data_IF_602610553370
#
_entry.id   IF_602610553370
#
_cell.length_a   1.000
_cell.length_b   1.000
_cell.length_c   1.000
_cell.angle_alpha   90.00
_cell.angle_beta   90.00
_cell.angle_gamma   90.00
#
_symmetry.space_group_name_H-M   'P 1'
#
loop_
_entity.id
_entity.type
_entity.pdbx_description
1 polymer ?
#
# COMPACT_ATOMS: atom_id res chain seq x y z
N UNK A 1 -12.63 1.65 -20.67
CA UNK A 1 -12.12 2.14 -21.97
C UNK A 1 -10.59 2.15 -21.14
N UNK A 2 -9.68 1.61 -21.24
CA UNK A 2 -8.40 1.85 -20.11
C UNK A 2 -7.68 2.81 -20.92
N UNK A 3 -7.47 3.95 -20.04
CA UNK A 3 -6.65 4.87 -20.11
C UNK A 3 -5.33 4.22 -20.66
N UNK A 4 -4.96 4.09 -21.76
CA UNK A 4 -3.14 3.46 -21.95
C UNK A 4 -2.67 5.07 -21.25
N UNK A 5 -1.91 4.44 -19.89
CA UNK A 5 -0.93 5.00 -19.77
C UNK A 5 0.49 5.15 -21.18
N UNK A 6 0.49 6.63 -21.26
CA UNK A 6 1.35 7.24 -22.33
C UNK A 6 2.28 7.68 -21.60
N UNK A 7 2.99 6.62 -20.73
CA UNK A 7 4.18 7.21 -20.25
C UNK A 7 5.68 6.81 -20.72
N UNK A 8 6.52 7.20 -21.81
CA UNK A 8 7.86 6.72 -21.70
C UNK A 8 8.34 6.06 -20.26
N UNK A 9 8.27 5.16 -20.18
CA UNK A 9 8.76 4.41 -18.71
C UNK A 9 10.01 5.42 -18.52
N UNK A 10 9.93 6.29 -17.25
CA UNK A 10 10.87 7.00 -16.82
C UNK A 10 11.38 6.04 -16.29
N UNK A 11 13.10 6.65 -16.36
CA UNK A 11 14.33 6.16 -15.86
C UNK A 11 13.94 5.44 -14.15
N UNK A 12 15.21 4.12 -14.20
CA UNK A 12 14.88 4.16 -12.12
C UNK A 12 14.96 5.04 -11.61
N UNK A 13 15.61 6.41 -11.82
CA UNK A 13 16.02 7.39 -10.74
C UNK A 13 14.84 8.48 -10.88
N UNK A 14 13.80 8.23 -11.81
CA UNK A 14 12.51 9.41 -11.21
C UNK A 14 11.34 8.41 -10.80
N UNK A 15 11.78 6.91 -11.24
CA UNK A 15 10.11 6.08 -10.53
C UNK A 15 10.81 6.43 -9.03
N UNK A 16 12.20 5.89 -8.48
CA UNK A 16 12.37 5.89 -7.12
C UNK A 16 12.21 7.20 -6.66
N UNK A 17 12.69 8.53 -7.17
CA UNK A 17 12.27 9.79 -6.52
C UNK A 17 10.97 9.77 -6.45
N UNK A 18 9.68 9.57 -7.08
CA UNK A 18 8.62 9.54 -7.07
C UNK A 18 7.81 8.84 -6.50
N UNK A 19 8.30 7.53 -5.98
CA UNK A 19 7.93 6.65 -5.02
C UNK A 19 8.49 7.56 -3.51
N UNK A 20 9.28 7.99 -3.65
CA UNK A 20 10.71 8.16 -2.07
C UNK A 20 9.53 9.79 -1.71
N UNK A 21 8.86 10.57 -2.86
CA UNK A 21 8.38 11.41 -2.09
C UNK A 21 6.58 11.12 -2.09
N UNK A 22 5.83 10.19 -2.19
CA UNK A 22 4.52 9.82 -1.82
C UNK A 22 4.88 9.13 -0.71
N UNK A 23 5.80 7.83 -0.51
CA UNK A 23 6.08 7.38 0.58
C UNK A 23 6.11 8.47 1.84
N UNK A 24 6.96 9.32 1.55
CA UNK A 24 7.58 10.52 2.58
C UNK A 24 5.99 11.77 3.00
N UNK A 25 5.33 11.25 2.03
CA UNK A 25 3.92 12.34 1.96
C UNK A 25 2.95 11.42 3.39
N UNK A 26 2.80 10.21 2.67
CA UNK A 26 2.44 8.71 3.37
C UNK A 26 2.74 8.76 4.82
N UNK A 27 3.87 8.81 4.65
CA UNK A 27 4.42 8.63 6.50
C UNK A 27 3.53 10.02 7.28
N UNK A 28 4.40 11.10 6.65
CA UNK A 28 3.74 12.42 7.44
C UNK A 28 2.36 12.27 7.79
N UNK A 29 1.16 11.84 6.58
CA UNK A 29 0.21 11.72 6.96
C UNK A 29 -0.35 11.01 8.19
N UNK A 30 0.26 9.91 8.45
CA UNK A 30 0.04 8.71 9.22
C UNK A 30 0.14 9.57 10.84
N UNK A 31 -0.49 8.99 11.88
CA UNK A 31 -0.62 9.70 13.06
C UNK A 31 0.92 9.05 13.68
N UNK A 32 1.42 9.80 15.06
CA UNK A 32 2.73 9.15 15.63
C UNK A 32 2.34 8.15 16.34
N UNK A 33 2.78 7.00 16.58
CA UNK A 33 2.94 6.10 17.51
C UNK A 33 2.24 5.97 18.27
N UNK A 34 2.54 7.45 19.94
CA UNK A 34 1.20 7.81 20.96
C UNK A 34 0.15 8.11 20.33
N UNK A 35 -0.26 8.75 19.43
CA UNK A 35 -1.43 8.93 18.88
C UNK A 35 -2.22 7.82 18.41
N UNK A 36 -1.56 6.95 17.44
CA UNK A 36 -1.76 5.28 17.25
C UNK A 36 -2.64 4.54 18.70
N UNK A 37 -1.81 4.55 19.55
CA UNK A 37 -2.01 3.63 20.76
C UNK A 37 -3.15 4.55 21.52
N UNK A 38 -3.55 6.19 21.66
CA UNK A 38 -4.73 6.44 22.14
C UNK A 38 -5.99 6.53 21.65
N UNK A 39 -6.07 6.10 20.14
CA UNK A 39 -7.18 6.95 19.58
C UNK A 39 -7.75 5.56 18.46
N UNK A 40 -7.12 4.25 18.48
CA UNK A 40 -7.00 2.99 17.83
C UNK A 40 -7.33 1.69 18.91
N UNK A 41 -7.69 0.65 18.41
CA UNK A 41 -7.57 -0.39 18.70
C UNK A 41 -6.38 -0.77 18.91
N UNK A 42 -5.88 -2.24 19.77
CA UNK A 42 -4.58 -2.29 19.83
C UNK A 42 -3.63 -2.77 18.25
N UNK A 43 -5.13 -4.09 17.55
CA UNK A 43 -4.21 -4.40 16.22
C UNK A 43 -4.18 -3.10 15.14
N UNK A 44 -5.33 -2.19 15.26
CA UNK A 44 -5.09 -1.13 14.63
C UNK A 44 -4.22 -0.08 14.65
N UNK A 45 -3.48 0.57 16.15
CA UNK A 45 -2.74 0.81 16.17
C UNK A 45 -1.36 0.43 15.63
N UNK A 46 -1.27 -1.17 16.05
CA UNK A 46 -0.05 -1.81 15.39
C UNK A 46 0.03 -1.64 13.55
N UNK A 47 -1.03 -1.79 13.07
CA UNK A 47 -1.13 -1.50 11.77
C UNK A 47 -0.09 -0.17 11.09
N UNK A 48 -1.34 0.51 11.63
CA UNK A 48 -0.50 2.46 11.80
C UNK A 48 0.74 2.66 11.58
N UNK A 49 1.24 2.00 12.71
CA UNK A 49 2.79 2.52 12.94
C UNK A 49 3.52 1.53 12.07
N UNK A 50 2.98 0.29 11.86
CA UNK A 50 3.98 -0.54 11.25
C UNK A 50 3.72 0.14 9.85
N UNK A 51 2.77 0.56 8.62
CA UNK A 51 2.78 1.34 7.98
C UNK A 51 3.39 2.64 7.94
N UNK A 52 3.42 3.30 8.96
CA UNK A 52 4.43 4.79 9.36
C UNK A 52 5.97 4.08 8.90
N UNK A 53 6.18 3.33 9.54
CA UNK A 53 7.67 2.62 9.84
C UNK A 53 7.57 2.38 7.91
N UNK A 54 6.98 1.57 7.41
CA UNK A 54 6.96 1.35 6.11
C UNK A 54 7.28 2.36 4.83
N UNK A 55 6.48 3.34 5.17
CA UNK A 55 6.28 4.65 4.59
C UNK A 55 7.56 5.36 4.56
N UNK A 56 8.07 5.53 6.05
CA UNK A 56 9.18 6.25 6.03
C UNK A 56 10.26 5.59 5.43
N UNK A 57 10.12 4.33 5.25
CA UNK A 57 11.42 3.08 4.90
C UNK A 57 11.49 3.41 3.12
N UNK A 58 10.38 3.93 2.63
CA UNK A 58 10.20 3.74 1.13
C UNK A 58 10.25 4.95 0.41
N UNK A 59 9.95 6.12 1.68
CA UNK A 59 11.03 7.65 1.34
C UNK A 59 12.41 7.39 1.22
N UNK A 60 12.94 6.45 1.53
CA UNK A 60 14.43 6.16 0.88
C UNK A 60 15.34 6.01 -0.16
N UNK A 61 13.88 5.57 -1.15
CA UNK A 61 14.11 4.40 -2.25
C UNK A 61 14.75 4.98 -3.33
N UNK A 62 15.10 6.58 -3.03
CA UNK A 62 15.60 7.21 -4.32
C UNK A 62 17.32 7.16 -3.77
N UNK A 63 17.68 6.32 -2.71
CA UNK A 63 19.30 5.92 -2.66
C UNK A 63 19.44 4.10 -2.28
N UNK A 64 18.42 3.55 -2.30
CA UNK A 64 18.42 2.13 -2.92
C UNK A 64 19.23 1.81 -4.32
N UNK A 65 20.34 0.71 -4.02
CA UNK A 65 20.66 0.18 -4.65
C UNK A 65 19.75 -0.51 -5.15
N UNK A 66 19.77 -1.41 -6.88
CA UNK A 66 19.11 -2.47 -7.65
C UNK A 66 18.96 -4.02 -6.36
N UNK A 67 19.77 -4.00 -5.68
CA UNK A 67 20.10 -5.20 -4.77
C UNK A 67 18.45 -4.97 -3.31
N UNK A 68 19.01 -3.71 -3.32
CA UNK A 68 18.08 -3.30 -1.87
C UNK A 68 16.93 -3.64 -2.38
N UNK A 69 16.59 -2.30 -3.62
CA UNK A 69 15.42 -2.72 -3.91
C UNK A 69 14.49 -4.23 -4.38
N UNK A 70 15.77 -4.95 -4.93
CA UNK A 70 14.82 -6.39 -5.57
C UNK A 70 14.96 -7.11 -3.53
N UNK A 71 15.41 -6.89 -3.14
CA UNK A 71 15.09 -7.50 -1.53
C UNK A 71 14.42 -6.83 -0.61
N UNK A 72 13.69 -5.70 -0.98
CA UNK A 72 12.34 -5.55 -0.68
C UNK A 72 11.23 -5.17 -1.24
N UNK A 73 11.70 -5.81 -2.35
CA UNK A 73 10.06 -6.36 -3.36
C UNK A 73 9.98 -7.51 -2.85
N UNK A 74 10.95 -8.83 -2.67
CA UNK A 74 10.80 -10.07 -2.19
C UNK A 74 10.29 -10.63 -0.88
N UNK A 75 10.63 -9.06 -0.15
CA UNK A 75 10.26 -9.44 1.28
C UNK A 75 8.51 -8.96 1.31
N UNK A 76 8.07 -7.82 0.57
CA UNK A 76 6.70 -7.58 0.44
C UNK A 76 5.82 -8.47 -0.27
N UNK A 77 6.32 -9.20 -1.26
CA UNK A 77 6.28 -10.61 -2.11
C UNK A 77 5.18 -11.29 -1.02
N UNK A 78 6.64 -12.16 0.02
CA UNK A 78 6.32 -12.69 1.52
C UNK A 78 5.04 -12.27 1.60
N UNK A 79 4.94 -11.16 2.34
CA UNK A 79 4.03 -10.50 3.17
C UNK A 79 2.41 -10.33 2.44
N UNK A 80 2.22 -10.01 1.05
CA UNK A 80 1.34 -10.02 0.55
C UNK A 80 0.83 -11.35 0.38
N UNK A 81 1.64 -12.82 0.38
CA UNK A 81 1.33 -14.20 0.37
C UNK A 81 0.99 -14.30 1.72
N UNK A 82 1.30 -14.07 2.66
CA UNK A 82 1.17 -14.37 4.07
C UNK A 82 -0.31 -13.92 4.74
N UNK A 83 -0.46 -12.39 4.01
CA UNK A 83 -1.62 -11.17 4.11
C UNK A 83 -2.92 -12.48 3.55
N UNK A 84 -2.50 -12.69 2.31
CA UNK A 84 -3.43 -13.48 1.23
C UNK A 84 -4.19 -14.59 2.20
N UNK A 85 -3.13 -15.57 2.49
CA UNK A 85 -3.28 -16.58 3.01
C UNK A 85 -4.22 -16.62 4.70
N UNK A 86 -3.94 -15.58 5.39
CA UNK A 86 -4.40 -15.21 6.80
C UNK A 86 -5.90 -14.98 6.33
N UNK A 87 -6.30 -13.76 5.08
CA UNK A 87 -7.66 -13.83 4.96
C UNK A 87 -8.39 -14.80 4.71
N UNK A 88 -8.06 -15.87 3.23
CA UNK A 88 -8.34 -16.55 3.25
C UNK A 88 -8.83 -17.50 4.04
N UNK A 89 -8.27 -17.65 5.29
CA UNK A 89 -8.05 -18.78 6.88
C UNK A 89 -9.40 -18.07 7.28
N UNK A 90 -9.53 -16.72 7.41
CA UNK A 90 -10.10 -15.83 8.10
C UNK A 90 -12.01 -16.42 7.34
N UNK A 91 -11.99 -16.48 6.04
CA UNK A 91 -13.64 -16.28 5.10
C UNK A 91 -14.13 -17.66 5.30
N UNK A 92 -12.68 -18.73 5.59
CA UNK A 92 -13.38 -19.96 5.95
C UNK A 92 -14.00 -20.17 7.68
N UNK A 93 -13.85 -19.42 7.84
CA UNK A 93 -14.44 -19.45 9.37
C UNK A 93 -15.72 -18.39 9.47
N UNK A 94 -16.48 -18.19 8.71
CA UNK A 94 -18.08 -17.98 8.89
C UNK A 94 -18.12 -15.90 9.18
N UNK A 95 -19.14 -15.42 7.89
CA UNK A 95 -20.04 -14.69 8.23
C UNK A 95 -20.13 -13.88 6.53
N UNK A 96 -21.04 -14.46 6.03
CA UNK A 96 -21.71 -13.83 4.31
C UNK A 96 -22.27 -12.62 4.91
N UNK A 97 -21.95 -11.32 4.12
CA UNK A 97 -22.57 -10.66 4.27
C UNK A 97 -22.15 -9.37 2.67
N UNK A 98 -23.06 -9.14 2.08
CA UNK A 98 -23.25 -8.47 0.81
C UNK A 98 -23.32 -6.73 1.46
N UNK A 99 -21.37 -6.45 0.88
CA UNK A 99 -21.05 -5.48 0.38
C UNK A 99 -19.53 -5.75 0.42
N UNK A 100 -18.61 -5.28 -0.31
CA UNK A 100 -17.16 -4.94 -0.17
C UNK A 100 -16.72 -4.40 0.79
N UNK A 101 -16.30 -4.40 2.06
CA UNK A 101 -15.92 -3.94 2.86
C UNK A 101 -14.71 -3.34 2.84
N UNK A 102 -14.58 -2.33 3.06
CA UNK A 102 -13.50 -0.46 2.85
C UNK A 102 -12.17 -1.73 2.64
N UNK A 103 -11.90 -2.55 3.20
CA UNK A 103 -10.29 -3.13 3.27
C UNK A 103 -10.68 -4.19 1.81
N UNK A 104 -11.85 -4.57 1.06
CA UNK A 104 -11.91 -5.72 0.13
C UNK A 104 -11.91 -4.94 -1.09
N UNK A 105 -12.36 -3.73 -1.02
CA UNK A 105 -12.18 -2.53 -2.14
C UNK A 105 -10.59 -2.08 -2.50
N UNK A 106 -10.15 -1.88 -1.46
CA UNK A 106 -8.66 -1.86 -0.80
C UNK A 106 -7.55 -2.77 -1.89
N UNK A 107 -8.44 -4.08 -1.35
CA UNK A 107 -7.67 -5.50 -1.94
C UNK A 107 -8.20 -5.47 -3.40
N UNK A 108 -9.05 -5.32 -4.06
CA UNK A 108 -8.92 -5.41 -5.76
C UNK A 108 -8.62 -4.20 -6.29
N UNK A 109 -8.32 -3.24 -5.80
CA UNK A 109 -7.60 -2.19 -6.20
C UNK A 109 -5.98 -2.35 -6.27
N UNK A 110 -5.81 -3.16 -5.64
CA UNK A 110 -4.20 -3.35 -5.75
C UNK A 110 -4.49 -4.29 -6.50
N UNK A 111 -5.08 -5.62 -6.25
CA UNK A 111 -4.98 -6.30 -7.52
C UNK A 111 -5.00 -6.11 -9.03
N UNK A 112 -5.90 -4.98 -8.87
CA UNK A 112 -6.04 -4.34 -10.50
C UNK A 112 -4.38 -3.53 -10.79
N UNK A 113 -4.28 -2.96 -9.84
CA UNK A 113 -2.82 -2.18 -10.13
C UNK A 113 -1.42 -3.27 -10.46
N UNK A 114 -1.58 -4.50 -9.66
CA UNK A 114 -0.66 -4.81 -9.86
C UNK A 114 -1.00 -5.58 -11.02
N UNK A 115 -1.83 -6.20 -11.41
CA UNK A 115 -2.48 -6.71 -12.99
C UNK A 115 -1.59 -5.50 -13.81
N UNK A 116 -2.11 -4.44 -13.56
CA UNK A 116 -1.18 -3.12 -14.20
C UNK A 116 0.22 -3.55 -14.72
N UNK A 117 0.82 -3.38 -13.54
CA UNK A 117 2.23 -3.94 -14.03
C UNK A 117 2.89 -4.93 -14.37
N UNK A 118 1.98 -6.40 -14.10
CA UNK A 118 2.41 -7.65 -15.25
C UNK A 118 1.98 -7.40 -16.06
N UNK A 119 1.48 -6.28 -16.96
CA UNK A 119 0.95 -6.59 -18.58
C UNK A 119 1.96 -5.11 -19.09
N UNK A 120 2.75 -4.48 -18.09
CA UNK A 120 3.83 -3.56 -18.50
C UNK A 120 5.23 -4.20 -18.46
N UNK A 121 5.87 -4.27 -19.90
CA UNK A 121 6.97 -5.35 -20.23
C UNK A 121 7.91 -4.27 -19.69
N UNK A 122 8.05 -3.27 -19.14
CA UNK A 122 8.79 -2.45 -18.57
C UNK A 122 8.81 -2.15 -17.02
N UNK A 123 7.75 -2.61 -16.59
CA UNK A 123 7.62 -2.27 -14.88
C UNK A 123 8.56 -3.13 -14.52
N UNK A 124 9.33 -1.96 -14.03
CA UNK A 124 10.07 -2.33 -12.91
C UNK A 124 9.33 -2.56 -11.58
N UNK A 125 10.36 -2.91 -10.77
CA UNK A 125 10.13 -3.16 -8.70
C UNK A 125 9.30 -1.98 -8.49
N UNK A 126 9.22 -0.77 -8.82
CA UNK A 126 9.00 0.62 -8.36
C UNK A 126 7.50 0.61 -8.65
N UNK A 127 6.86 -0.37 -10.06
CA UNK A 127 5.22 -0.19 -10.13
C UNK A 127 4.62 -1.06 -8.99
N UNK A 128 5.41 -1.58 -8.37
CA UNK A 128 4.43 -3.15 -7.74
C UNK A 128 4.86 -2.16 -6.13
N UNK A 129 6.02 -1.44 -5.73
CA UNK A 129 6.08 -0.44 -4.85
C UNK A 129 4.98 0.57 -4.48
N UNK A 130 4.68 1.23 -5.62
CA UNK A 130 3.81 2.41 -5.78
C UNK A 130 2.58 1.62 -5.84
N UNK A 131 1.74 0.65 -6.57
CA UNK A 131 0.56 -0.26 -6.48
C UNK A 131 0.56 -0.15 -4.78
N UNK A 132 1.26 -1.05 -4.37
CA UNK A 132 1.37 -1.17 -2.46
C UNK A 132 1.39 -0.06 -1.77
N UNK A 133 1.94 0.97 -2.03
CA UNK A 133 2.06 2.37 -1.22
C UNK A 133 0.19 2.89 -1.05
N UNK A 134 -0.07 2.92 -2.55
CA UNK A 134 -1.90 2.82 -2.37
C UNK A 134 -2.94 1.88 -2.17
N UNK A 135 -2.44 0.52 -1.75
CA UNK A 135 -3.24 -0.44 -0.87
C UNK A 135 -3.15 -0.11 0.32
N UNK A 136 -1.80 0.65 1.19
CA UNK A 136 -1.99 0.74 2.46
C UNK A 136 -1.84 2.17 2.64
N UNK A 137 -2.27 3.21 1.82
CA UNK A 137 -3.16 4.61 2.08
C UNK A 137 -4.48 3.99 2.47
N UNK A 138 -5.71 3.37 0.95
CA UNK A 138 -6.44 2.78 1.19
C UNK A 138 -6.78 2.38 2.99
N UNK A 139 -5.88 1.28 2.85
CA UNK A 139 -6.21 0.63 4.49
C UNK A 139 -6.13 0.84 5.63
N UNK A 140 -5.58 2.40 5.39
CA UNK A 140 -5.44 3.22 6.24
C UNK A 140 -6.52 4.38 6.84
N UNK A 141 -7.12 4.49 5.28
CA UNK A 141 -7.92 5.22 4.96
C UNK A 141 -9.34 4.59 5.56
N UNK A 142 -9.53 3.17 5.64
CA UNK A 142 -10.42 2.31 6.17
C UNK A 142 -10.04 2.57 7.76
N UNK A 143 -9.02 2.38 7.97
CA UNK A 143 -9.57 2.43 9.83
C UNK A 143 -9.42 3.66 10.49
N UNK A 144 -9.09 4.79 9.65
CA UNK A 144 -9.23 6.41 10.43
C UNK A 144 -10.75 6.61 9.42
N UNK A 145 -11.67 6.12 8.68
CA UNK A 145 -12.62 6.30 8.15
C UNK A 145 -13.55 5.30 8.97
N UNK A 146 -13.50 4.14 9.58
CA UNK A 146 -14.25 4.17 10.33
C UNK A 146 -14.68 4.31 11.91
N UNK A 147 -13.66 5.63 12.12
CA UNK A 147 -13.84 6.37 13.23
C UNK A 147 -14.90 7.38 13.15
N UNK A 148 -15.27 7.73 11.49
CA UNK A 148 -16.07 9.42 11.30
C UNK A 148 -15.74 8.93 10.27
N UNK A 149 -17.13 9.22 9.62
CA UNK A 149 -17.78 9.03 8.62
C UNK A 149 -17.48 10.52 7.71
N UNK A 150 -17.05 9.93 6.48
CA UNK A 150 -16.50 11.15 4.95
C UNK A 150 -15.18 11.05 4.48
N UNK A 151 -15.18 11.03 3.37
CA UNK A 151 -14.13 11.37 2.03
C UNK A 151 -12.89 11.39 2.61
N UNK A 152 -12.20 10.22 2.77
CA UNK A 152 -10.65 10.68 2.45
C UNK A 152 -10.26 10.15 2.07
N UNK A 153 -8.77 11.40 1.47
CA UNK A 153 -7.91 12.09 0.57
C UNK A 153 -7.55 11.05 -0.77
N UNK A 154 -7.78 11.15 -2.11
CA UNK A 154 -7.32 10.83 -3.14
C UNK A 154 -5.92 11.37 -3.21
N UNK A 155 -5.16 10.33 -2.40
CA UNK A 155 -3.91 10.74 -2.90
C UNK A 155 -3.39 10.28 -4.31
N UNK A 156 -3.25 10.89 -4.91
CA UNK A 156 -3.31 11.22 -6.78
C UNK A 156 -1.90 11.07 -6.45
#
# INVERSE_FOLDING_TARGET
MAKKCGCSTPSRDVNAKTLAARAMKLALSLPDDVTCQKSFTPPEAEFLSALRDLAADYSLAAQWTESEARSHYEAMRFADAAMGYAFAARVNNGSGGDSPSCTSRCVTEKDNCRTGCDNDADAGYFCYFDCRLAYMACLAGCVRGGTSGGNGPVIA
#
